data_IF_878639305479
#
_entry.id   IF_878639305479
#
_cell.length_a   1.000
_cell.length_b   1.000
_cell.length_c   1.000
_cell.angle_alpha   90.00
_cell.angle_beta   90.00
_cell.angle_gamma   90.00
#
_symmetry.space_group_name_H-M   'P 1'
#
loop_
_entity.id
_entity.type
_entity.pdbx_description
1 polymer ?
#
# COMPACT_ATOMS: atom_id res chain seq x y z
N UNK A 1 -57.81 -26.11 -43.40
CA UNK A 1 -57.10 -27.80 -43.94
C UNK A 1 -56.05 -27.96 -42.37
N UNK A 2 -56.41 -28.72 -41.15
CA UNK A 2 -56.40 -30.31 -41.52
C UNK A 2 -55.70 -30.58 -41.60
N UNK A 3 -55.01 -31.54 -40.99
CA UNK A 3 -55.30 -33.14 -40.37
C UNK A 3 -54.51 -32.81 -39.18
N UNK A 4 -54.48 -33.49 -37.58
CA UNK A 4 -54.23 -34.46 -37.02
C UNK A 4 -52.66 -34.99 -36.88
N UNK A 5 -52.19 -35.64 -36.02
CA UNK A 5 -52.41 -36.41 -35.16
C UNK A 5 -51.55 -37.87 -35.31
N UNK A 6 -50.44 -38.13 -34.62
CA UNK A 6 -50.95 -38.81 -32.99
C UNK A 6 -50.90 -40.01 -33.27
N UNK A 7 -50.23 -41.12 -32.77
CA UNK A 7 -49.93 -42.62 -32.26
C UNK A 7 -48.40 -42.95 -32.94
N UNK A 8 -47.50 -44.34 -32.31
CA UNK A 8 -47.56 -44.64 -31.25
C UNK A 8 -46.82 -46.31 -32.04
N UNK A 9 -45.51 -46.02 -30.75
CA UNK A 9 -44.68 -47.16 -31.42
C UNK A 9 -43.71 -47.08 -29.98
N UNK A 10 -44.07 -47.13 -28.57
CA UNK A 10 -43.62 -47.89 -27.83
C UNK A 10 -43.95 -49.48 -27.10
N UNK A 11 -43.12 -50.27 -27.88
CA UNK A 11 -43.29 -51.84 -27.75
C UNK A 11 -42.97 -52.14 -26.24
N UNK A 12 -43.94 -52.15 -25.06
CA UNK A 12 -44.00 -52.89 -23.65
C UNK A 12 -44.05 -54.36 -24.67
N UNK A 13 -42.94 -54.82 -23.94
CA UNK A 13 -42.74 -56.29 -23.39
C UNK A 13 -43.18 -56.42 -22.38
N UNK A 14 -43.93 -56.72 -21.61
CA UNK A 14 -44.12 -57.57 -20.61
C UNK A 14 -43.75 -59.17 -20.12
N UNK A 15 -42.79 -59.43 -19.35
CA UNK A 15 -42.28 -59.98 -18.91
C UNK A 15 -42.68 -60.70 -17.51
N UNK A 16 -43.61 -60.47 -17.34
CA UNK A 16 -44.67 -61.63 -15.89
C UNK A 16 -44.49 -62.99 -16.01
N UNK A 17 -43.62 -63.58 -15.43
CA UNK A 17 -42.95 -65.00 -15.73
C UNK A 17 -42.80 -65.12 -13.97
N UNK A 18 -43.92 -65.65 -13.48
CA UNK A 18 -44.00 -67.08 -12.30
C UNK A 18 -43.16 -66.81 -11.24
N UNK A 19 -43.33 -66.00 -9.69
CA UNK A 19 -42.91 -65.93 -8.65
C UNK A 19 -43.53 -67.17 -8.14
N UNK A 20 -43.11 -68.20 -7.64
CA UNK A 20 -43.90 -69.32 -6.84
C UNK A 20 -42.80 -70.27 -6.57
N UNK A 21 -42.42 -70.78 -5.54
CA UNK A 21 -42.16 -72.24 -4.33
C UNK A 21 -40.42 -72.54 -5.20
N UNK A 22 -39.97 -71.92 -3.91
CA UNK A 22 -38.98 -72.88 -2.89
C UNK A 22 -38.53 -71.98 -1.46
N UNK A 23 -38.77 -72.83 -0.49
CA UNK A 23 -38.17 -72.67 0.61
C UNK A 23 -37.59 -73.04 1.18
N UNK A 24 -36.73 -73.25 1.68
CA UNK A 24 -35.40 -74.10 2.46
C UNK A 24 -34.42 -74.06 1.64
N UNK A 25 -32.79 -73.30 1.66
CA UNK A 25 -31.90 -73.52 1.26
C UNK A 25 -30.81 -73.08 1.66
N UNK A 26 -29.87 -73.47 2.56
CA UNK A 26 -28.79 -73.25 2.66
C UNK A 26 -28.08 -72.11 3.43
N UNK A 27 -27.95 -71.40 4.37
CA UNK A 27 -27.16 -70.35 5.11
C UNK A 27 -25.09 -70.88 4.46
N UNK A 28 -25.13 -70.05 3.24
CA UNK A 28 -23.72 -70.21 3.09
C UNK A 28 -22.68 -68.53 3.36
N UNK A 29 -21.73 -69.31 4.11
CA UNK A 29 -21.24 -68.42 4.82
C UNK A 29 -20.23 -67.25 3.46
N UNK A 30 -20.32 -66.50 3.38
CA UNK A 30 -20.31 -65.57 2.72
C UNK A 30 -18.60 -64.91 3.31
N UNK A 31 -17.78 -64.85 3.29
CA UNK A 31 -16.64 -64.54 3.86
C UNK A 31 -16.14 -63.55 2.85
N UNK A 32 -16.05 -62.42 3.67
CA UNK A 32 -15.99 -60.78 3.26
C UNK A 32 -14.92 -60.97 2.30
N UNK A 33 -14.92 -60.74 0.84
CA UNK A 33 -14.31 -59.88 0.14
C UNK A 33 -14.25 -58.56 0.11
N UNK A 34 -13.01 -58.66 1.58
CA UNK A 34 -12.73 -56.93 1.38
C UNK A 34 -11.99 -56.71 0.07
N UNK A 35 -12.33 -55.61 -0.67
CA UNK A 35 -12.16 -54.94 -1.93
C UNK A 35 -10.33 -54.55 -1.81
N UNK A 36 -9.33 -54.49 -2.98
CA UNK A 36 -7.90 -54.38 -2.71
C UNK A 36 -7.70 -52.84 -2.43
N UNK A 37 -7.55 -53.01 -1.29
CA UNK A 37 -6.89 -51.76 -0.84
C UNK A 37 -6.03 -50.76 -1.79
N UNK A 38 -6.89 -49.98 -2.77
CA UNK A 38 -6.54 -48.88 -3.83
C UNK A 38 -5.55 -47.97 -3.33
N UNK A 39 -3.81 -48.38 -3.47
CA UNK A 39 -2.78 -47.96 -2.61
C UNK A 39 -2.57 -46.46 -2.84
N UNK A 40 -2.19 -45.62 -2.21
CA UNK A 40 -2.09 -44.25 -2.18
C UNK A 40 -1.48 -44.04 -3.75
N UNK A 41 -1.97 -42.61 -4.77
CA UNK A 41 -1.16 -42.86 -6.08
C UNK A 41 0.12 -42.57 -5.91
N UNK A 42 1.27 -41.99 -4.66
CA UNK A 42 2.26 -42.01 -4.77
C UNK A 42 3.33 -42.67 -5.02
N UNK A 43 2.91 -44.21 -4.82
CA UNK A 43 4.12 -45.38 -5.58
C UNK A 43 4.05 -45.32 -7.58
N UNK A 44 3.01 -44.17 -8.22
CA UNK A 44 2.87 -44.51 -9.63
C UNK A 44 3.55 -43.50 -9.86
N UNK A 45 3.75 -42.23 -9.21
CA UNK A 45 4.46 -40.89 -8.98
C UNK A 45 6.35 -41.38 -8.80
N UNK A 46 6.22 -42.00 -8.14
CA UNK A 46 7.78 -42.70 -7.81
C UNK A 46 8.44 -43.77 -9.02
N UNK A 47 7.43 -44.22 -9.41
CA UNK A 47 8.03 -45.50 -10.33
C UNK A 47 7.67 -44.95 -11.89
N UNK A 48 7.10 -43.33 -12.43
CA UNK A 48 7.10 -42.90 -13.24
C UNK A 48 8.16 -41.90 -13.19
N UNK A 49 8.93 -41.49 -12.16
CA UNK A 49 9.90 -41.00 -11.65
C UNK A 49 11.02 -41.62 -12.26
N UNK A 50 11.48 -42.73 -12.10
CA UNK A 50 12.49 -43.33 -12.04
C UNK A 50 12.35 -44.58 -13.73
N UNK A 51 11.27 -44.06 -14.04
CA UNK A 51 11.65 -44.80 -15.58
C UNK A 51 11.38 -43.65 -16.41
N UNK A 52 11.47 -42.17 -15.78
CA UNK A 52 12.05 -41.32 -16.72
C UNK A 52 13.73 -41.34 -16.78
N UNK A 53 13.99 -41.52 -18.15
CA UNK A 53 15.49 -41.45 -18.65
C UNK A 53 15.96 -40.31 -17.63
N UNK A 54 17.16 -40.73 -17.37
CA UNK A 54 18.51 -39.61 -17.11
C UNK A 54 18.23 -37.85 -17.65
N UNK A 55 17.94 -37.94 -18.87
CA UNK A 55 18.24 -36.69 -19.65
C UNK A 55 16.70 -35.88 -19.71
N UNK A 56 15.65 -36.94 -19.24
CA UNK A 56 14.55 -35.91 -19.45
C UNK A 56 14.26 -35.73 -17.56
N UNK A 57 14.57 -36.46 -16.26
CA UNK A 57 14.86 -35.79 -15.42
C UNK A 57 15.83 -34.93 -14.98
N UNK A 58 16.77 -34.46 -15.87
CA UNK A 58 17.58 -33.36 -15.75
C UNK A 58 16.33 -32.21 -15.96
N UNK A 59 15.86 -32.54 -17.56
CA UNK A 59 15.24 -31.25 -17.86
C UNK A 59 14.00 -30.83 -16.87
N UNK A 60 13.48 -31.61 -16.50
CA UNK A 60 12.31 -31.75 -15.62
C UNK A 60 12.84 -31.21 -14.26
N UNK A 61 14.04 -31.22 -13.48
CA UNK A 61 14.64 -30.66 -12.60
C UNK A 61 15.41 -28.98 -12.73
N UNK A 62 15.73 -28.80 -14.20
CA UNK A 62 16.33 -27.90 -14.61
C UNK A 62 14.74 -27.01 -14.91
N UNK A 63 13.69 -26.99 -15.85
CA UNK A 63 12.42 -26.93 -15.78
C UNK A 63 11.87 -26.07 -14.31
N UNK A 64 11.62 -26.93 -13.45
CA UNK A 64 11.24 -26.26 -11.90
C UNK A 64 12.18 -25.28 -11.20
N UNK A 65 13.81 -25.71 -11.29
CA UNK A 65 13.99 -25.07 -10.35
C UNK A 65 14.15 -23.30 -11.34
N UNK A 66 14.24 -23.16 -12.64
CA UNK A 66 13.89 -22.12 -13.63
C UNK A 66 12.60 -21.17 -13.60
N UNK A 67 11.67 -22.51 -13.36
CA UNK A 67 10.15 -21.50 -12.81
C UNK A 67 10.20 -20.75 -11.74
N UNK A 68 11.13 -21.83 -10.59
CA UNK A 68 10.93 -20.90 -8.96
C UNK A 68 11.76 -19.66 -9.13
N UNK A 69 13.27 -20.18 -9.67
CA UNK A 69 13.93 -18.55 -10.07
C UNK A 69 12.98 -17.53 -10.59
N UNK A 70 12.15 -17.36 -12.20
CA UNK A 70 11.53 -16.97 -12.41
C UNK A 70 10.73 -15.75 -11.77
N UNK A 71 9.79 -16.96 -11.08
CA UNK A 71 8.52 -16.43 -9.79
C UNK A 71 9.60 -15.41 -8.84
N UNK A 72 10.66 -15.89 -8.59
CA UNK A 72 10.94 -15.12 -7.54
C UNK A 72 11.82 -13.83 -7.75
N UNK A 73 12.11 -14.04 -9.38
CA UNK A 73 12.60 -13.15 -10.17
C UNK A 73 11.55 -11.72 -10.46
N UNK A 74 10.43 -11.88 -11.24
CA UNK A 74 9.48 -11.44 -11.05
C UNK A 74 8.51 -10.95 -9.86
N UNK A 75 8.75 -11.88 -8.68
CA UNK A 75 8.10 -11.31 -6.96
C UNK A 75 9.49 -9.96 -6.63
N UNK A 76 10.48 -10.06 -7.03
CA UNK A 76 11.26 -9.28 -6.71
C UNK A 76 11.50 -7.85 -7.59
N UNK A 77 11.10 -8.14 -9.03
CA UNK A 77 10.53 -7.13 -9.52
C UNK A 77 9.37 -6.20 -9.47
N UNK A 78 8.49 -6.75 -9.25
CA UNK A 78 7.21 -6.53 -8.76
C UNK A 78 7.42 -5.49 -7.67
N UNK A 79 8.32 -6.07 -7.17
CA UNK A 79 8.10 -5.18 -5.72
C UNK A 79 9.75 -4.46 -5.27
N UNK A 80 10.37 -4.29 -6.65
CA UNK A 80 11.12 -2.49 -6.73
C UNK A 80 10.21 -1.63 -7.39
N UNK A 81 9.48 -0.94 -6.03
CA UNK A 81 8.56 0.41 -5.93
C UNK A 81 9.67 1.24 -6.79
N UNK A 82 9.05 2.33 -7.68
CA UNK A 82 9.08 3.31 -8.55
C UNK A 82 9.33 4.27 -7.38
N UNK A 83 10.57 4.90 -6.84
CA UNK A 83 10.77 5.97 -5.67
C UNK A 83 10.16 7.04 -6.47
N UNK A 84 9.41 8.04 -5.95
CA UNK A 84 9.12 9.38 -6.33
C UNK A 84 9.26 10.12 -4.92
N UNK A 85 9.27 11.12 -5.63
CA UNK A 85 9.79 12.63 -4.76
C UNK A 85 8.72 12.51 -3.96
N UNK A 86 8.62 12.82 -2.65
CA UNK A 86 7.59 13.10 -1.57
C UNK A 86 7.71 14.64 -1.42
N UNK A 87 8.59 14.96 -0.94
CA UNK A 87 9.37 16.27 -0.34
C UNK A 87 10.82 17.02 -0.61
N UNK A 88 11.00 18.23 -1.37
CA UNK A 88 12.93 18.50 -1.22
C UNK A 88 12.43 19.88 -0.38
N UNK A 89 13.73 20.38 -0.44
CA UNK A 89 14.37 22.06 -0.24
C UNK A 89 13.94 22.21 1.14
N UNK A 90 13.97 21.21 1.75
CA UNK A 90 13.23 21.26 3.63
C UNK A 90 14.33 21.32 4.46
N UNK A 91 14.63 22.05 5.25
CA UNK A 91 15.20 22.26 6.66
C UNK A 91 15.73 20.85 7.09
N UNK A 92 17.06 20.49 7.77
CA UNK A 92 16.80 19.34 8.60
C UNK A 92 16.08 18.95 9.75
N UNK A 93 15.24 20.09 9.95
CA UNK A 93 14.49 19.47 11.32
C UNK A 93 13.06 19.53 10.86
N UNK A 94 12.69 20.05 9.84
CA UNK A 94 11.30 19.65 9.08
C UNK A 94 11.49 17.96 8.57
N UNK A 95 12.27 18.01 7.86
CA UNK A 95 12.82 16.56 7.17
C UNK A 95 12.34 15.82 8.51
N UNK A 96 13.42 16.00 9.49
CA UNK A 96 13.60 14.76 10.80
C UNK A 96 11.88 14.43 11.19
N UNK A 97 10.88 15.70 11.04
CA UNK A 97 9.74 14.89 11.43
C UNK A 97 8.87 14.15 10.37
N UNK A 98 9.23 14.44 9.03
CA UNK A 98 8.65 13.98 8.08
C UNK A 98 9.01 12.44 8.22
N UNK A 99 10.17 12.37 8.55
CA UNK A 99 10.56 10.91 8.34
C UNK A 99 10.40 9.85 9.55
N UNK A 100 10.27 10.71 10.69
CA UNK A 100 9.25 10.28 11.95
C UNK A 100 7.96 9.71 12.00
N UNK A 101 7.23 10.96 11.11
CA UNK A 101 6.16 10.36 10.23
C UNK A 101 5.86 8.65 9.59
N UNK A 102 7.04 9.00 8.66
CA UNK A 102 6.91 7.55 8.23
C UNK A 102 7.47 6.47 8.28
N UNK A 103 8.28 6.76 9.36
CA UNK A 103 8.81 5.37 9.99
C UNK A 103 7.47 4.99 10.70
N UNK A 104 6.81 5.82 11.92
CA UNK A 104 5.59 5.42 13.20
C UNK A 104 4.73 4.57 12.17
N UNK A 105 4.83 4.78 10.72
CA UNK A 105 3.75 4.24 9.54
C UNK A 105 4.40 2.94 9.11
N UNK A 106 5.53 2.72 8.91
CA UNK A 106 6.14 1.33 8.41
C UNK A 106 6.62 1.20 7.07
N UNK A 107 6.77 2.97 6.40
CA UNK A 107 5.98 3.06 4.65
C UNK A 107 7.99 3.11 4.58
N UNK A 108 8.21 2.85 3.36
CA UNK A 108 9.93 2.45 2.84
C UNK A 108 9.93 3.60 2.20
N UNK A 109 10.60 4.40 2.95
CA UNK A 109 11.60 5.63 2.44
C UNK A 109 12.77 5.70 2.20
N UNK A 110 13.36 6.85 1.44
CA UNK A 110 14.48 6.72 1.17
C UNK A 110 15.13 8.23 1.09
N UNK A 111 15.97 8.96 1.50
CA UNK A 111 16.62 10.01 1.75
C UNK A 111 17.57 10.20 0.95
N UNK A 112 17.78 11.40 -0.02
CA UNK A 112 18.25 11.60 -0.77
C UNK A 112 19.29 13.20 -0.87
N UNK A 113 19.81 13.53 0.19
CA UNK A 113 20.70 14.83 0.82
C UNK A 113 19.26 15.80 1.06
N UNK A 114 18.59 16.49 1.17
CA UNK A 114 17.63 17.24 1.16
C UNK A 114 16.08 16.84 0.70
N UNK A 115 16.00 15.52 0.27
CA UNK A 115 15.07 15.22 -0.25
C UNK A 115 14.77 13.88 0.09
N UNK A 116 13.26 13.61 0.24
CA UNK A 116 12.46 12.36 0.45
C UNK A 116 12.09 11.89 -0.28
N UNK A 117 12.09 10.21 -0.82
CA UNK A 117 11.73 9.72 -1.75
C UNK A 117 10.86 8.52 -1.38
N UNK A 118 9.82 8.40 -1.38
CA UNK A 118 8.48 6.81 -1.29
C UNK A 118 8.16 6.12 -2.89
N UNK A 119 7.25 5.11 -2.51
CA UNK A 119 6.64 4.16 -3.16
C UNK A 119 5.62 5.53 -4.17
N UNK A 120 5.74 5.61 -5.53
CA UNK A 120 5.07 6.26 -6.26
C UNK A 120 3.61 6.15 -6.50
N UNK A 121 3.14 4.32 -5.62
CA UNK A 121 1.84 4.13 -5.59
C UNK A 121 1.28 4.96 -4.27
N UNK A 122 2.37 5.21 -3.30
CA UNK A 122 1.54 5.68 -2.20
C UNK A 122 1.97 7.36 -1.51
N UNK A 123 2.76 7.74 -2.83
CA UNK A 123 3.09 9.55 -2.70
C UNK A 123 2.08 10.50 -2.11
N UNK A 124 0.77 10.24 -3.57
CA UNK A 124 -0.33 11.20 -3.31
C UNK A 124 -1.08 11.06 -1.51
N UNK A 125 -1.21 9.73 -1.29
CA UNK A 125 -1.94 9.79 -0.40
C UNK A 125 -1.11 10.18 0.81
N UNK A 126 0.47 9.95 1.07
CA UNK A 126 1.28 10.01 2.32
C UNK A 126 1.27 11.77 2.57
N UNK A 127 0.97 12.58 1.41
CA UNK A 127 0.87 14.00 0.89
C UNK A 127 -0.45 14.30 2.13
N UNK A 128 -1.31 13.57 1.17
CA UNK A 128 -2.84 14.41 1.89
C UNK A 128 -2.49 13.85 3.40
N UNK A 129 -2.62 12.48 4.02
CA UNK A 129 -2.19 12.15 5.02
C UNK A 129 -1.18 13.08 6.09
N UNK A 130 -0.12 13.78 5.69
CA UNK A 130 1.03 14.46 6.10
C UNK A 130 0.65 15.62 6.34
N UNK A 131 0.12 16.32 5.39
CA UNK A 131 -0.34 17.92 5.17
C UNK A 131 -1.90 17.84 6.09
N UNK A 132 -2.71 16.96 6.40
CA UNK A 132 -3.64 16.50 7.77
C UNK A 132 -2.84 16.66 9.24
N UNK A 133 -1.55 16.38 9.22
CA UNK A 133 -0.81 16.21 10.90
C UNK A 133 -0.17 17.80 10.48
N UNK A 134 -0.23 18.90 9.55
CA UNK A 134 0.61 19.88 9.70
C UNK A 134 2.19 19.83 9.00
N UNK A 135 2.41 18.46 8.27
CA UNK A 135 3.88 18.10 7.88
C UNK A 135 3.90 18.35 6.15
N UNK A 136 4.83 18.78 5.88
CA UNK A 136 6.22 19.37 6.27
C UNK A 136 6.31 20.32 7.27
N UNK A 137 6.37 20.92 8.59
CA UNK A 137 6.17 21.66 9.26
C UNK A 137 6.95 23.21 8.61
N UNK A 138 5.68 24.07 8.15
CA UNK A 138 6.13 24.94 6.57
C UNK A 138 6.68 26.09 8.28
N UNK A 139 8.52 26.47 7.87
CA UNK A 139 9.15 27.27 8.75
C UNK A 139 8.45 28.63 7.99
N UNK A 140 9.00 29.54 8.68
CA UNK A 140 7.97 30.91 8.61
C UNK A 140 8.44 31.86 6.79
N UNK A 141 9.02 30.73 5.96
CA UNK A 141 9.28 31.34 4.72
C UNK A 141 8.35 31.72 3.80
N UNK A 142 6.98 31.44 4.28
CA UNK A 142 5.98 32.40 4.04
C UNK A 142 6.05 33.85 3.93
N UNK A 143 6.55 34.55 5.18
CA UNK A 143 6.58 35.79 5.33
C UNK A 143 7.50 36.21 5.12
N UNK A 144 8.88 35.40 4.78
CA UNK A 144 10.46 36.17 4.42
C UNK A 144 10.32 36.30 3.15
N UNK A 145 9.55 35.88 2.31
CA UNK A 145 9.62 36.04 0.62
C UNK A 145 8.91 37.58 0.55
N UNK A 146 7.85 38.13 1.45
CA UNK A 146 7.73 38.78 1.20
C UNK A 146 8.46 40.60 1.95
N UNK A 147 9.04 40.31 3.00
CA UNK A 147 10.45 40.92 3.50
C UNK A 147 11.27 41.37 2.83
N UNK A 148 11.43 40.48 1.65
CA UNK A 148 12.93 40.41 0.84
C UNK A 148 12.17 41.59 -0.49
N UNK A 149 11.11 40.98 -0.72
CA UNK A 149 10.16 41.99 -1.62
C UNK A 149 10.31 43.59 -1.61
N UNK A 150 10.65 44.06 -0.01
CA UNK A 150 9.91 45.59 0.38
C UNK A 150 10.87 46.36 -0.04
N UNK A 151 11.40 45.92 -0.98
CA UNK A 151 12.20 47.31 -2.35
C UNK A 151 11.40 47.97 -3.31
N UNK A 152 10.37 46.88 -3.85
CA UNK A 152 9.89 47.26 -4.83
C UNK A 152 7.74 47.90 -4.42
N UNK A 153 7.75 48.15 -3.72
CA UNK A 153 6.57 48.79 -3.29
C UNK A 153 5.61 49.03 -2.33
N UNK A 154 6.48 49.83 -1.22
CA UNK A 154 6.25 50.45 0.18
C UNK A 154 5.22 51.31 -0.33
N UNK A 155 3.85 51.00 -0.02
CA UNK A 155 2.81 52.16 0.56
C UNK A 155 3.36 53.22 1.34
N UNK A 156 2.62 54.19 1.68
CA UNK A 156 3.35 55.30 2.07
C UNK A 156 2.78 54.77 3.60
N UNK A 157 1.75 53.80 4.04
CA UNK A 157 0.92 53.26 4.98
C UNK A 157 1.83 52.33 5.89
N UNK A 158 2.94 51.57 4.63
CA UNK A 158 3.82 50.80 5.74
C UNK A 158 5.41 51.57 6.12
N UNK A 159 5.54 52.26 5.86
CA UNK A 159 6.37 53.68 5.84
C UNK A 159 6.39 54.14 7.19
N UNK A 160 4.63 54.50 7.00
CA UNK A 160 3.96 55.34 8.82
C UNK A 160 4.61 54.42 9.25
N UNK A 161 3.88 53.44 9.26
CA UNK A 161 4.02 52.18 10.49
C UNK A 161 4.85 51.60 10.81
N UNK A 162 6.70 51.79 9.99
CA UNK A 162 7.61 51.56 10.46
C UNK A 162 8.14 52.38 10.77
N UNK A 163 8.12 53.87 10.47
CA UNK A 163 8.44 55.15 11.05
C UNK A 163 7.81 55.31 12.60
N UNK A 164 7.18 54.98 12.69
CA UNK A 164 6.23 54.87 14.35
C UNK A 164 6.94 53.95 15.35
N UNK A 165 7.14 52.11 14.57
CA UNK A 165 7.83 51.64 15.40
C UNK A 165 9.62 52.17 15.79
N UNK A 166 10.14 52.49 14.80
CA UNK A 166 11.37 53.13 14.70
C UNK A 166 11.11 53.94 16.20
N UNK A 167 10.66 55.18 15.74
CA UNK A 167 10.13 56.11 17.21
C UNK A 167 9.76 55.88 19.12
N UNK A 168 8.90 54.51 18.53
CA UNK A 168 8.60 54.17 19.86
C UNK A 168 10.05 53.20 20.59
N UNK A 169 10.71 52.97 19.48
CA UNK A 169 12.10 51.82 20.31
C UNK A 169 13.18 53.24 20.75
N UNK A 170 13.25 53.82 20.26
CA UNK A 170 14.13 55.56 20.31
C UNK A 170 13.28 56.01 21.46
N UNK A 171 12.46 56.21 21.46
CA UNK A 171 11.63 56.65 23.25
C UNK A 171 11.83 55.62 24.13
N UNK A 172 11.64 54.33 24.06
CA UNK A 172 11.96 53.27 25.04
C UNK A 172 13.43 53.30 25.49
N UNK A 173 14.41 52.96 24.77
CA UNK A 173 15.81 53.22 25.01
C UNK A 173 16.19 54.58 25.79
N UNK A 174 15.17 55.80 25.50
CA UNK A 174 15.72 56.55 26.50
C UNK A 174 14.79 56.57 27.79
N UNK A 175 13.52 56.15 27.79
CA UNK A 175 13.22 55.44 29.10
C UNK A 175 13.99 54.60 29.97
N UNK A 176 14.54 53.79 29.28
CA UNK A 176 15.15 52.59 29.82
C UNK A 176 16.79 52.57 30.03
N UNK A 177 17.37 54.16 29.66
CA UNK A 177 18.44 54.97 30.15
C UNK A 177 18.37 55.12 31.87
N UNK A 178 17.16 55.23 32.04
CA UNK A 178 17.22 55.48 33.60
C UNK A 178 17.50 54.68 34.52
N UNK A 179 18.08 54.74 35.89
CA UNK A 179 18.72 53.44 36.44
C UNK A 179 17.75 52.62 37.03
N UNK A 180 16.45 53.27 37.35
CA UNK A 180 15.33 53.04 38.29
C UNK A 180 14.63 52.05 37.47
N UNK A 181 14.53 52.43 36.05
CA UNK A 181 13.54 51.27 34.99
C UNK A 181 14.16 50.57 34.61
N UNK A 182 12.92 49.31 34.69
CA UNK A 182 13.77 47.98 33.97
C UNK A 182 13.19 47.54 32.92
N UNK A 183 11.76 47.89 32.79
CA UNK A 183 11.67 47.53 31.48
C UNK A 183 10.26 48.75 30.84
N UNK A 184 10.65 49.12 29.32
CA UNK A 184 9.93 49.64 29.05
C UNK A 184 8.92 49.43 27.99
N UNK A 185 7.70 49.68 27.86
CA UNK A 185 7.00 49.41 26.50
C UNK A 185 6.41 51.00 26.21
N UNK A 186 6.03 51.40 25.28
CA UNK A 186 5.75 52.73 24.14
C UNK A 186 4.92 52.79 23.27
N UNK A 187 3.57 52.90 23.15
CA UNK A 187 2.87 53.18 22.35
C UNK A 187 2.34 54.13 21.86
N UNK A 188 2.40 54.82 20.78
CA UNK A 188 1.63 55.97 20.47
C UNK A 188 0.42 56.07 19.83
N UNK A 189 -0.64 56.54 20.27
CA UNK A 189 -1.99 56.65 19.41
C UNK A 189 -1.70 57.91 18.49
N UNK A 190 -2.09 57.33 17.42
CA UNK A 190 -2.67 58.66 16.14
C UNK A 190 -4.05 59.26 16.30
N UNK A 191 -4.29 60.44 15.88
CA UNK A 191 -5.20 60.94 16.16
C UNK A 191 -6.11 60.74 14.68
N UNK A 192 -7.41 60.12 14.22
CA UNK A 192 -7.69 60.22 13.07
C UNK A 192 -7.82 60.95 11.93
#
# INVERSE_FOLDING_TARGET
>A
MATSGFADGFSYTTKVTNRLLNPFGKAGRERGQKPPCRRPPLQNLVALWTALDGRRRTIVIGATIAMFLAILGLSRMAATPSMALLYAGMDSSAAGQVVAALEQRGVAYEVRGDSIHVDASQRDALRMTLAAEGLPATGAAGYELLDGLSGFGTTSQMFDAAYWRAREGELARTILANPQIRAARVHIAQAP
#
